data_IF_010922626819
#
_entry.id   IF_010922626819
#
_cell.length_a   1.000
_cell.length_b   1.000
_cell.length_c   1.000
_cell.angle_alpha   90.00
_cell.angle_beta   90.00
_cell.angle_gamma   90.00
#
_symmetry.space_group_name_H-M   'P 1'
#
loop_
_entity.id
_entity.type
_entity.pdbx_description
1 polymer ?
#
# COMPACT_ATOMS: atom_id res chain seq x y z
N UNK A 1 9.04 2.17 -2.09
CA UNK A 1 7.68 2.30 -0.58
C UNK A 1 7.10 1.32 0.04
N UNK A 2 5.92 1.49 -0.51
CA UNK A 2 4.28 0.34 -0.48
C UNK A 2 5.42 -0.80 0.03
N UNK A 3 6.07 -1.65 -0.67
CA UNK A 3 6.18 -2.94 -0.20
C UNK A 3 7.11 -3.20 1.27
N UNK A 4 8.12 -2.20 1.63
CA UNK A 4 8.72 -1.91 2.57
C UNK A 4 7.61 -2.03 4.07
N UNK A 5 6.55 -0.82 3.49
CA UNK A 5 5.58 -0.69 4.92
C UNK A 5 4.79 -1.52 4.76
N UNK A 6 4.44 -2.97 3.83
CA UNK A 6 3.84 -3.63 3.80
C UNK A 6 4.65 -5.10 4.72
N UNK A 7 5.55 -5.35 4.34
CA UNK A 7 6.20 -5.66 4.92
C UNK A 7 6.95 -5.89 6.49
N UNK A 8 6.63 -4.47 6.91
CA UNK A 8 6.96 -3.88 8.23
C UNK A 8 5.51 -4.21 9.33
N UNK A 9 4.54 -4.15 8.66
CA UNK A 9 3.57 -4.62 8.76
C UNK A 9 2.94 -6.14 9.02
N UNK A 10 3.33 -6.95 8.17
CA UNK A 10 3.29 -8.24 8.22
C UNK A 10 4.23 -8.76 9.63
N UNK A 11 5.46 -7.98 9.84
CA UNK A 11 6.49 -8.18 10.72
C UNK A 11 5.97 -7.97 11.93
N UNK A 12 5.49 -6.46 12.18
CA UNK A 12 4.53 -5.70 13.09
C UNK A 12 3.48 -7.05 13.92
N UNK A 13 2.89 -7.14 13.11
CA UNK A 13 1.45 -7.82 12.87
C UNK A 13 1.61 -9.37 13.54
N UNK A 14 2.53 -10.24 13.17
CA UNK A 14 3.25 -11.50 13.30
C UNK A 14 2.40 -12.06 12.80
N UNK A 15 2.33 -11.95 11.22
CA UNK A 15 1.32 -13.11 10.31
C UNK A 15 2.26 -14.25 9.61
N UNK A 16 3.75 -14.13 10.09
CA UNK A 16 4.47 -15.39 9.80
C UNK A 16 5.42 -14.73 8.22
N UNK A 17 5.69 -15.88 7.61
CA UNK A 17 6.44 -15.69 6.32
C UNK A 17 5.18 -15.42 5.34
N UNK A 18 5.65 -14.31 4.34
CA UNK A 18 4.86 -14.15 3.07
C UNK A 18 5.16 -15.39 2.24
N UNK A 19 4.00 -16.10 2.04
CA UNK A 19 3.54 -17.23 0.88
C UNK A 19 3.33 -16.74 -0.35
N UNK A 20 3.90 -17.28 -1.62
CA UNK A 20 3.57 -17.10 -2.86
C UNK A 20 1.90 -17.57 -2.70
N UNK A 21 1.16 -16.25 -3.76
CA UNK A 21 0.02 -16.44 -3.42
C UNK A 21 -0.80 -15.04 -4.18
N UNK A 22 -2.11 -15.46 -5.19
CA UNK A 22 -2.92 -14.19 -5.80
C UNK A 22 -1.93 -13.19 -6.74
N UNK A 23 -0.77 -13.95 -7.21
CA UNK A 23 0.40 -13.21 -8.24
C UNK A 23 1.23 -12.66 -6.91
N UNK A 24 1.14 -12.92 -5.64
CA UNK A 24 2.01 -11.51 -5.07
C UNK A 24 2.88 -12.27 -3.96
N UNK A 25 3.49 -11.93 -2.83
CA UNK A 25 3.78 -12.41 -1.99
C UNK A 25 2.76 -11.94 -0.45
N UNK A 26 1.76 -13.12 -0.03
CA UNK A 26 1.14 -12.89 0.70
C UNK A 26 0.98 -13.77 2.16
N UNK A 27 0.89 -12.84 3.13
CA UNK A 27 0.19 -13.19 4.80
C UNK A 27 -0.92 -12.60 5.16
N UNK A 28 -1.85 -13.58 5.68
CA UNK A 28 -3.21 -13.42 6.53
C UNK A 28 -2.95 -13.69 7.94
N UNK A 29 -3.94 -13.12 8.94
CA UNK A 29 -3.86 -13.60 10.36
C UNK A 29 -4.43 -12.65 10.86
N UNK A 30 -4.25 -12.83 12.49
CA UNK A 30 -4.33 -11.68 13.21
C UNK A 30 -3.89 -10.64 13.42
N UNK A 31 -4.24 -9.11 13.81
CA UNK A 31 -3.10 -8.09 14.17
C UNK A 31 -2.83 -8.05 15.80
N UNK A 32 -1.59 -9.04 16.07
CA UNK A 32 -1.85 -9.34 17.39
C UNK A 32 -2.34 -10.56 18.11
N UNK A 33 -2.27 -10.98 19.54
CA UNK A 33 -3.68 -11.88 20.19
C UNK A 33 -4.90 -11.12 20.39
N UNK A 34 -5.77 -11.77 20.05
CA UNK A 34 -6.78 -11.38 20.04
C UNK A 34 -7.63 -10.05 18.96
N UNK A 35 -6.38 -9.39 18.38
CA UNK A 35 -6.59 -8.74 17.56
C UNK A 35 -7.63 -8.96 16.48
N UNK A 36 -7.62 -7.72 14.98
CA UNK A 36 -8.87 -8.03 13.92
C UNK A 36 -7.86 -9.14 12.89
N UNK A 37 -8.50 -9.66 12.05
CA UNK A 37 -7.99 -10.39 10.83
C UNK A 37 -7.86 -9.18 9.97
N UNK A 38 -6.40 -9.60 9.51
CA UNK A 38 -5.72 -8.70 8.73
C UNK A 38 -5.15 -9.78 7.26
N UNK A 39 -4.62 -9.10 6.19
CA UNK A 39 -4.06 -9.93 5.28
C UNK A 39 -2.86 -8.19 4.43
N UNK A 40 -1.80 -9.06 4.05
CA UNK A 40 -0.76 -8.29 3.66
C UNK A 40 -0.68 -8.55 2.30
N UNK A 41 -0.59 -8.47 1.25
CA UNK A 41 -0.21 -8.67 -0.08
C UNK A 41 0.51 -7.65 -0.85
N UNK A 42 1.30 -8.03 -1.36
CA UNK A 42 2.61 -7.32 -2.45
C UNK A 42 2.32 -8.04 -3.82
N UNK A 43 2.16 -7.08 -3.99
CA UNK A 43 1.32 -8.01 -5.81
C UNK A 43 2.93 -8.07 -6.66
N UNK A 44 3.42 -9.22 -6.80
CA UNK A 44 4.70 -9.54 -7.81
C UNK A 44 4.55 -9.36 -9.51
N UNK A 45 3.27 -8.74 -10.00
CA UNK A 45 2.82 -7.75 -11.58
C UNK A 45 3.83 -6.91 -11.53
N UNK A 46 3.63 -6.75 -12.81
CA UNK A 46 4.08 -4.77 -13.10
C UNK A 46 3.01 -3.94 -12.22
N UNK A 47 3.52 -3.02 -11.61
CA UNK A 47 2.15 -1.61 -11.35
C UNK A 47 1.18 -1.58 -12.03
N UNK A 48 1.08 -1.59 -13.47
CA UNK A 48 0.19 -1.54 -13.81
C UNK A 48 -0.58 -2.53 -14.30
N UNK A 49 -0.43 -3.83 -13.71
CA UNK A 49 -1.05 -5.03 -13.69
C UNK A 49 -1.58 -5.40 -11.85
N UNK A 50 -1.48 -4.07 -11.31
CA UNK A 50 -1.55 -4.73 -9.78
C UNK A 50 -2.73 -5.34 -9.55
N UNK A 51 -4.01 -4.83 -10.04
CA UNK A 51 -5.38 -5.58 -10.16
C UNK A 51 -5.64 -7.11 -10.62
N UNK A 52 -4.81 -7.35 -11.06
CA UNK A 52 -5.20 -8.70 -11.28
C UNK A 52 -4.17 -9.79 -10.43
N UNK A 53 -3.52 -9.24 -8.92
CA UNK A 53 -3.59 -9.64 -7.96
C UNK A 53 -4.26 -9.25 -7.13
N UNK A 54 -4.80 -7.93 -6.61
CA UNK A 54 -5.87 -7.51 -5.54
C UNK A 54 -6.95 -7.67 -5.54
N UNK A 55 -7.46 -7.58 -6.91
CA UNK A 55 -9.03 -8.19 -7.32
C UNK A 55 -9.22 -9.39 -6.75
N UNK A 56 -8.31 -10.48 -7.19
CA UNK A 56 -8.34 -12.13 -7.07
C UNK A 56 -8.62 -12.38 -5.44
N UNK A 57 -7.74 -11.94 -4.84
CA UNK A 57 -7.67 -11.41 -3.45
C UNK A 57 -8.60 -10.86 -2.80
N UNK A 58 -9.25 -9.93 -3.02
CA UNK A 58 -10.46 -9.01 -2.30
C UNK A 58 -11.81 -9.90 -2.79
N UNK A 59 -11.68 -10.95 -3.70
CA UNK A 59 -13.03 -11.90 -3.69
C UNK A 59 -12.59 -12.99 -2.87
N UNK A 60 -11.91 -13.55 -3.13
CA UNK A 60 -11.64 -14.75 -2.02
C UNK A 60 -11.36 -14.28 -0.47
N UNK A 61 -11.45 -13.30 -0.12
CA UNK A 61 -11.22 -12.93 1.62
C UNK A 61 -12.88 -12.25 1.57
N UNK A 62 -13.65 -12.11 0.63
CA UNK A 62 -15.08 -11.64 0.76
C UNK A 62 -14.64 -9.90 1.26
N UNK A 63 -13.91 -9.59 0.94
CA UNK A 63 -13.60 -7.81 2.00
C UNK A 63 -14.68 -7.09 0.32
N UNK A 64 -15.19 -6.09 1.98
CA UNK A 64 -15.78 -5.03 1.60
C UNK A 64 -14.33 -3.68 0.62
N UNK A 65 -15.20 -3.16 -0.32
CA UNK A 65 -14.07 -2.08 -0.89
C UNK A 65 -13.63 -1.58 0.15
N UNK A 66 -14.25 -0.90 0.77
CA UNK A 66 -13.57 0.35 2.04
C UNK A 66 -12.94 -0.19 2.90
N UNK A 67 -12.20 -1.85 3.25
CA UNK A 67 -11.32 -2.21 3.78
C UNK A 67 -10.26 -3.12 2.98
N UNK A 68 -9.81 -2.48 1.86
CA UNK A 68 -8.66 -2.51 0.75
C UNK A 68 -8.26 -1.29 1.14
N UNK A 69 -6.67 -1.54 1.26
CA UNK A 69 -5.91 -0.40 1.92
C UNK A 69 -4.24 -0.60 0.98
N UNK A 70 -4.72 0.41 -0.33
CA UNK A 70 -3.61 0.62 -0.97
C UNK A 70 -2.43 1.52 -0.37
N UNK A 71 -1.12 0.69 0.08
CA UNK A 71 -0.28 1.74 0.57
C UNK A 71 0.78 2.04 -0.78
N UNK A 72 0.98 2.97 -1.14
CA UNK A 72 1.99 3.49 -2.22
C UNK A 72 2.53 4.37 -2.00
N UNK A 73 3.29 5.11 -3.30
CA UNK A 73 4.03 6.37 -3.57
C UNK A 73 3.37 7.52 -3.52
N UNK A 74 3.50 8.62 -2.93
CA UNK A 74 2.82 9.67 -3.63
C UNK A 74 3.77 10.59 -3.93
N UNK A 75 4.06 11.28 -5.36
CA UNK A 75 5.28 12.42 -5.38
C UNK A 75 4.81 14.21 -5.10
N UNK A 76 3.24 13.72 -5.17
CA UNK A 76 2.24 15.53 -4.84
C UNK A 76 2.65 15.58 -3.03
N UNK A 77 3.29 14.51 -2.63
CA UNK A 77 3.41 14.79 -0.77
C UNK A 77 4.90 15.31 -0.97
N UNK A 78 5.21 15.87 0.07
CA UNK A 78 6.45 16.27 0.47
C UNK A 78 7.15 14.69 1.15
N UNK A 79 8.66 14.59 0.86
CA UNK A 79 9.11 13.28 1.50
C UNK A 79 8.84 13.83 3.04
N UNK A 80 8.47 12.70 3.74
CA UNK A 80 8.17 12.94 5.05
C UNK A 80 6.11 12.71 5.64
N UNK A 81 5.96 13.57 4.71
CA UNK A 81 4.17 13.03 4.83
C UNK A 81 3.75 12.12 4.48
N UNK A 82 2.78 11.67 5.40
CA UNK A 82 2.09 10.35 5.64
C UNK A 82 0.49 10.91 5.21
N UNK A 83 -0.58 11.09 4.37
CA UNK A 83 -1.67 10.56 4.23
C UNK A 83 -2.78 10.14 3.98
N UNK A 84 -3.86 9.86 4.60
CA UNK A 84 -5.14 8.69 4.08
C UNK A 84 -5.76 9.12 3.39
N UNK A 85 -6.66 8.63 3.05
CA UNK A 85 -7.60 9.18 1.96
C UNK A 85 -8.55 7.45 1.35
N UNK A 86 -10.34 8.03 1.26
CA UNK A 86 -11.28 6.72 0.97
C UNK A 86 -11.22 7.24 -0.73
N UNK A 87 -11.31 6.50 -1.30
CA UNK A 87 -11.37 6.74 -2.66
C UNK A 87 -10.66 8.19 -3.22
N UNK A 88 -11.19 8.96 -4.18
CA UNK A 88 -10.26 10.37 -4.92
C UNK A 88 -10.12 9.27 -6.26
N UNK A 89 -9.39 10.31 -7.34
CA UNK A 89 -8.69 10.14 -8.09
C UNK A 89 -8.02 9.54 -8.26
N UNK A 90 -7.39 8.54 -9.48
CA UNK A 90 -6.43 8.13 -9.93
C UNK A 90 -5.26 8.18 -10.72
N UNK A 91 -5.63 9.02 -11.28
CA UNK A 91 -4.66 9.94 -12.72
C UNK A 91 -3.36 10.17 -12.21
N UNK A 92 -2.67 10.18 -12.87
CA UNK A 92 -1.06 9.60 -13.31
C UNK A 92 -0.29 8.95 -12.20
N UNK A 93 -1.36 7.56 -11.73
CA UNK A 93 -0.85 6.53 -10.87
C UNK A 93 -1.37 5.50 -11.55
N UNK A 94 -0.26 4.63 -11.94
CA UNK A 94 -0.56 3.46 -13.25
C UNK A 94 -0.97 2.46 -11.92
N UNK A 95 -0.63 2.38 -10.95
CA UNK A 95 -1.04 1.13 -9.71
C UNK A 95 -2.43 1.50 -9.04
N UNK A 96 -2.96 2.65 -9.09
CA UNK A 96 -4.12 2.99 -8.73
C UNK A 96 -4.84 2.49 -9.55
N UNK A 97 -4.67 2.99 -11.18
CA UNK A 97 -5.49 2.99 -12.14
C UNK A 97 -5.92 0.79 -11.89
N UNK A 98 -4.94 0.50 -12.03
CA UNK A 98 -4.75 -1.17 -12.23
C UNK A 98 -5.80 -1.79 -11.06
N UNK A 99 -5.38 -0.79 -9.67
CA UNK A 99 -6.26 -1.22 -8.34
C UNK A 99 -7.60 -1.10 -9.01
N UNK A 100 -8.51 0.24 -9.77
CA UNK A 100 -9.63 0.38 -9.69
C UNK A 100 -10.11 -0.58 -10.72
N UNK A 101 -9.53 -1.02 -11.70
CA UNK A 101 -9.96 -1.88 -12.94
C UNK A 101 -10.32 -2.93 -12.12
N UNK A 102 -9.36 -3.65 -11.68
CA UNK A 102 -9.14 -4.86 -10.87
C UNK A 102 -10.27 -4.75 -9.67
N UNK A 103 -10.71 -3.82 -8.62
CA UNK A 103 -11.40 -3.83 -7.90
C UNK A 103 -12.98 -3.18 -8.52
N UNK A 104 -12.94 -2.54 -9.83
CA UNK A 104 -14.49 -2.32 -10.57
C UNK A 104 -14.59 -0.69 -9.72
N UNK A 105 -14.01 0.05 -8.73
CA UNK A 105 -14.28 1.10 -8.57
C UNK A 105 -12.88 1.69 -7.37
N UNK A 106 -13.03 2.88 -7.23
CA UNK A 106 -11.90 3.88 -6.88
C UNK A 106 -12.32 4.02 -5.24
N UNK A 107 -13.43 3.22 -4.41
CA UNK A 107 -13.89 3.93 -3.49
C UNK A 107 -12.59 2.78 -2.17
N UNK A 108 -11.69 2.84 -2.83
CA UNK A 108 -10.79 1.78 -1.34
C UNK A 108 -9.83 2.98 -0.61
N UNK A 109 -9.66 2.38 0.64
CA UNK A 109 -8.79 3.24 1.42
C UNK A 109 -7.22 3.58 0.91
N UNK A 110 -6.60 4.51 1.22
CA UNK A 110 -5.33 4.71 0.77
C UNK A 110 -4.21 5.40 1.78
N UNK A 111 -3.16 4.67 1.88
CA UNK A 111 -2.41 5.24 2.84
C UNK A 111 -1.38 5.40 1.81
N UNK A 112 -1.22 7.50 1.24
CA UNK A 112 -0.31 8.08 0.67
C UNK A 112 1.10 8.26 0.96
N UNK A 113 2.22 7.55 0.86
CA UNK A 113 3.46 8.10 1.22
C UNK A 113 4.36 9.01 0.67
N UNK A 114 4.76 10.06 0.97
CA UNK A 114 5.08 11.33 0.23
C UNK A 114 6.26 10.98 0.22
N UNK A 115 6.52 11.43 -1.08
CA UNK A 115 8.08 10.90 -1.66
C UNK A 115 8.62 12.16 -2.40
N UNK A 116 8.08 13.33 -2.11
CA UNK A 116 8.42 14.59 -3.43
C UNK A 116 8.59 13.92 -4.70
N UNK A 117 8.27 15.39 -5.69
CA UNK A 117 8.26 15.24 -7.02
C UNK A 117 9.80 15.30 -7.58
N UNK A 118 10.42 14.54 -8.43
CA UNK A 118 11.89 14.95 -8.91
C UNK A 118 11.70 16.45 -9.82
N UNK A 119 12.42 16.83 -10.50
CA UNK A 119 12.59 18.11 -11.23
C UNK A 119 12.16 18.18 -12.59
N UNK A 120 11.39 17.19 -12.82
CA UNK A 120 11.11 16.95 -14.19
C UNK A 120 9.51 16.18 -13.71
N UNK A 121 8.68 16.62 -15.16
CA UNK A 121 7.38 16.15 -15.53
C UNK A 121 7.43 15.17 -16.52
N UNK A 122 8.77 15.13 -16.97
CA UNK A 122 8.70 13.67 -17.96
C UNK A 122 8.60 12.31 -17.18
N UNK A 123 7.59 11.79 -17.73
CA UNK A 123 6.69 10.71 -17.02
C UNK A 123 8.52 9.60 -17.20
N UNK A 124 9.07 8.92 -17.90
CA UNK A 124 10.32 8.32 -17.95
C UNK A 124 11.19 8.71 -16.77
N UNK A 125 11.50 10.40 -16.37
CA UNK A 125 12.13 10.57 -15.35
C UNK A 125 11.23 10.67 -14.08
N UNK A 126 10.25 10.64 -13.90
CA UNK A 126 9.61 10.26 -12.98
C UNK A 126 9.53 8.93 -12.67
N UNK A 127 9.18 7.63 -13.68
CA UNK A 127 9.27 6.60 -13.59
C UNK A 127 10.53 5.66 -12.47
N UNK A 128 11.93 6.61 -13.19
CA UNK A 128 13.13 6.26 -12.66
C UNK A 128 13.36 6.41 -11.22
N UNK A 129 12.90 7.92 -10.74
CA UNK A 129 12.65 8.44 -9.62
C UNK A 129 11.99 7.82 -8.58
N UNK A 130 10.65 7.80 -8.55
CA UNK A 130 9.70 6.58 -8.01
C UNK A 130 10.68 5.02 -7.63
N UNK A 131 11.09 4.40 -8.67
CA UNK A 131 11.99 2.72 -8.90
C UNK A 131 13.00 3.31 -8.26
N UNK A 132 13.79 4.35 -8.18
CA UNK A 132 15.24 4.92 -7.98
C UNK A 132 15.16 4.44 -6.28
N UNK A 133 16.50 4.65 -5.92
CA UNK A 133 16.91 4.62 -4.38
C UNK A 133 17.00 5.73 -3.90
N UNK A 134 16.06 5.72 -2.84
CA UNK A 134 15.91 7.20 -1.79
C UNK A 134 17.26 8.22 -1.75
N UNK A 135 17.33 9.36 -2.16
CA UNK A 135 18.17 10.56 -1.65
C UNK A 135 18.57 10.78 -0.19
N UNK A 136 17.41 10.81 0.29
CA UNK A 136 16.96 10.97 1.76
C UNK A 136 18.03 9.97 2.65
N UNK A 137 18.49 10.52 4.02
CA UNK A 137 19.09 9.26 4.51
C UNK A 137 18.35 8.29 5.05
N UNK A 138 19.02 7.29 5.38
CA UNK A 138 18.29 5.88 5.34
C UNK A 138 17.57 5.68 7.26
N UNK A 139 17.67 6.38 7.62
CA UNK A 139 17.01 7.51 8.98
C UNK A 139 15.63 7.52 8.58
N UNK A 140 16.10 8.77 7.75
CA UNK A 140 14.40 9.65 7.31
C UNK A 140 13.60 8.33 6.68
N UNK A 141 13.99 7.51 5.94
CA UNK A 141 13.05 6.42 4.88
C UNK A 141 12.65 5.96 5.79
N UNK A 142 13.69 5.21 7.12
CA UNK A 142 12.79 4.82 7.94
C UNK A 142 11.78 5.51 8.77
N UNK A 143 12.07 6.63 9.44
CA UNK A 143 10.93 7.28 10.15
C UNK A 143 9.52 7.55 9.47
N UNK A 144 9.65 7.40 7.84
CA UNK A 144 8.86 7.72 7.23
C UNK A 144 7.72 6.46 7.03
N UNK A 145 8.48 4.92 6.81
CA UNK A 145 7.42 4.01 6.72
C UNK A 145 7.33 3.66 8.19
N UNK A 146 7.72 4.30 8.85
CA UNK A 146 6.99 4.25 10.77
C UNK A 146 5.62 4.62 10.89
N UNK A 147 6.00 6.00 9.81
CA UNK A 147 4.73 6.88 9.88
C UNK A 147 3.28 6.58 9.14
N UNK A 148 4.01 5.05 8.03
CA UNK A 148 3.02 4.60 7.45
C UNK A 148 2.44 3.69 8.17
N UNK A 149 3.65 3.12 8.99
CA UNK A 149 2.62 1.75 9.90
C UNK A 149 1.71 2.61 10.95
N UNK A 150 2.06 3.35 11.42
CA UNK A 150 1.01 4.27 12.35
C UNK A 150 -0.12 4.10 11.56
N UNK A 151 -0.08 4.87 10.20
CA UNK A 151 -2.14 5.47 9.65
C UNK A 151 -2.52 4.04 9.94
N UNK A 152 -1.54 2.78 9.33
CA UNK A 152 -2.09 1.37 8.72
C UNK A 152 -2.92 0.74 10.03
N UNK A 153 -2.38 1.42 11.77
CA UNK A 153 -2.63 0.84 12.68
C UNK A 153 -3.62 1.81 13.26
N UNK A 154 -3.93 3.28 12.52
CA UNK A 154 -4.98 4.14 13.03
C UNK A 154 -6.49 3.67 12.07
N UNK A 155 -6.02 2.98 11.32
CA UNK A 155 -7.46 2.64 9.90
C UNK A 155 -7.58 1.11 10.54
N UNK A 156 -6.88 0.33 11.35
CA UNK A 156 -7.13 -1.04 11.88
C UNK A 156 -8.15 -0.69 13.44
N UNK A 157 -8.19 0.14 13.88
CA UNK A 157 -8.17 0.38 14.98
C UNK A 157 -9.57 0.87 14.64
N UNK A 158 -10.46 1.65 13.57
CA UNK A 158 -11.34 2.07 13.42
C UNK A 158 -12.24 1.35 12.48
N UNK A 159 -12.01 0.15 12.48
CA UNK A 159 -12.52 -1.36 12.30
C UNK A 159 -13.44 -1.98 12.88
N UNK A 160 -15.00 -1.97 12.88
CA UNK A 160 -15.72 -2.40 14.00
C UNK A 160 -15.20 -3.64 14.46
N UNK A 161 -15.46 -4.35 15.69
CA UNK A 161 -15.42 -5.94 16.42
C UNK A 161 -16.09 -6.80 15.70
N UNK A 162 -15.32 -7.74 15.07
CA UNK A 162 -16.56 -8.39 14.41
C UNK A 162 -17.28 -9.21 15.20
#
# INVERSE_FOLDING_TARGET
MGFEVARLAAERWDLGKLKRKYAGDFADGRAGPGGPRVAVLLPQTYMNDSGGSVGPARGALGLPLERVVAVHDEIDLPFGEVRTKLGGGVAGHNGLKSLKEGLGRPDFQRVRVGVGRPDSTDPDVVSKYVLGRFREPKEHVRELIERAQEELERLLASVPPE
#
